data_IF_579545785119
#
_entry.id   IF_579545785119
#
_cell.length_a   1.000
_cell.length_b   1.000
_cell.length_c   1.000
_cell.angle_alpha   90.00
_cell.angle_beta   90.00
_cell.angle_gamma   90.00
#
_symmetry.space_group_name_H-M   'P 1'
#
loop_
_entity.id
_entity.type
_entity.pdbx_description
1 polymer ?
#
# COMPACT_ATOMS: atom_id res chain seq x y z
N UNK A 1 23.08 -4.69 -5.34
CA UNK A 1 22.58 -5.83 -4.63
C UNK A 1 23.55 -6.24 -3.61
N UNK A 2 24.32 -5.99 -2.31
CA UNK A 2 25.61 -6.65 -1.72
C UNK A 2 25.45 -7.93 -0.72
N UNK A 3 26.10 -9.03 -1.68
CA UNK A 3 25.73 -10.26 -0.45
C UNK A 3 26.93 -10.45 0.36
N UNK A 4 26.88 -10.92 1.37
CA UNK A 4 28.20 -11.30 1.99
C UNK A 4 28.48 -12.65 3.24
N UNK A 5 29.47 -13.56 2.95
CA UNK A 5 28.81 -14.55 4.17
C UNK A 5 29.66 -14.16 5.54
N UNK A 6 28.74 -14.78 6.75
CA UNK A 6 28.85 -14.51 8.12
C UNK A 6 30.24 -15.16 8.24
N UNK A 7 31.09 -15.82 7.66
CA UNK A 7 32.62 -16.29 7.72
C UNK A 7 33.21 -15.97 6.76
N UNK A 8 34.82 -16.34 6.85
CA UNK A 8 35.31 -16.76 5.75
C UNK A 8 35.39 -18.00 5.70
N UNK A 9 34.98 -17.59 4.01
CA UNK A 9 35.02 -19.09 3.52
C UNK A 9 36.01 -19.73 2.30
N UNK A 10 36.74 -20.78 2.70
CA UNK A 10 38.00 -21.26 1.65
C UNK A 10 36.98 -22.03 0.45
N UNK A 11 36.85 -21.75 -0.58
CA UNK A 11 36.25 -22.47 -1.61
C UNK A 11 36.78 -24.12 -1.73
N UNK A 12 36.37 -25.09 -1.82
CA UNK A 12 37.13 -26.37 -2.45
C UNK A 12 35.33 -27.19 -3.58
N UNK A 13 36.24 -27.78 -3.79
CA UNK A 13 35.72 -29.02 -4.94
C UNK A 13 35.99 -30.42 -4.92
N UNK A 14 35.05 -30.43 -4.84
CA UNK A 14 35.15 -32.72 -4.70
C UNK A 14 34.19 -32.99 -5.75
N UNK A 15 34.37 -34.04 -6.69
CA UNK A 15 33.69 -35.26 -7.04
C UNK A 15 32.48 -36.08 -6.50
N UNK A 16 31.40 -35.62 -6.61
CA UNK A 16 30.72 -36.45 -5.82
C UNK A 16 29.53 -37.25 -6.82
N UNK A 17 28.30 -38.22 -6.26
CA UNK A 17 27.88 -38.72 -7.10
C UNK A 17 26.44 -38.64 -6.83
N UNK A 18 25.36 -38.32 -7.71
CA UNK A 18 23.93 -38.65 -7.56
C UNK A 18 22.90 -39.65 -7.89
N UNK A 19 22.06 -40.04 -7.56
CA UNK A 19 21.05 -40.96 -7.85
C UNK A 19 19.90 -39.98 -8.49
N UNK A 20 19.62 -40.07 -9.65
CA UNK A 20 18.21 -39.56 -10.30
C UNK A 20 17.72 -40.43 -11.32
N UNK A 21 16.17 -40.09 -10.52
CA UNK A 21 14.78 -41.05 -10.65
C UNK A 21 14.50 -40.77 -11.99
N UNK A 22 14.32 -41.64 -12.78
CA UNK A 22 14.12 -41.31 -13.76
C UNK A 22 12.42 -41.81 -13.92
N UNK A 23 11.31 -41.28 -13.77
CA UNK A 23 9.49 -41.87 -13.66
C UNK A 23 9.14 -41.73 -15.26
N UNK A 24 8.69 -43.08 -15.13
CA UNK A 24 7.80 -43.42 -16.35
C UNK A 24 6.52 -42.90 -16.41
N UNK A 25 5.80 -42.92 -15.25
CA UNK A 25 4.43 -42.24 -15.00
C UNK A 25 4.88 -41.67 -13.85
N UNK A 26 3.24 -40.94 -13.07
CA UNK A 26 3.66 -40.37 -11.65
C UNK A 26 3.65 -41.51 -10.43
N UNK A 27 3.84 -42.42 -11.02
CA UNK A 27 4.19 -43.71 -9.39
C UNK A 27 5.29 -44.51 -10.05
N UNK A 28 5.47 -45.03 -11.30
CA UNK A 28 6.49 -46.14 -11.60
C UNK A 28 7.67 -45.01 -11.87
N UNK A 29 8.69 -45.93 -11.20
CA UNK A 29 10.20 -45.40 -11.60
C UNK A 29 10.57 -46.29 -12.80
N UNK A 30 10.85 -45.64 -13.57
CA UNK A 30 11.31 -46.33 -14.63
C UNK A 30 12.97 -46.69 -14.55
N UNK A 31 13.89 -45.95 -14.79
CA UNK A 31 15.34 -46.42 -14.58
C UNK A 31 15.75 -44.90 -13.18
N UNK A 32 16.91 -45.57 -12.62
CA UNK A 32 17.57 -44.81 -11.50
C UNK A 32 18.84 -45.33 -12.38
N UNK A 33 19.60 -43.78 -12.11
CA UNK A 33 21.04 -43.27 -12.83
C UNK A 33 21.76 -42.59 -12.05
N UNK A 34 22.88 -43.02 -11.54
CA UNK A 34 24.48 -42.38 -11.12
C UNK A 34 24.62 -41.93 -11.96
N UNK A 35 24.69 -40.35 -11.46
CA UNK A 35 25.29 -39.09 -12.36
C UNK A 35 26.53 -38.88 -11.36
N UNK A 36 27.88 -38.76 -12.11
CA UNK A 36 28.43 -37.61 -11.46
C UNK A 36 28.51 -35.86 -11.82
N UNK A 37 28.43 -35.30 -10.68
CA UNK A 37 28.54 -33.87 -10.66
C UNK A 37 29.64 -33.41 -9.38
N UNK A 38 30.22 -31.90 -9.92
CA UNK A 38 30.64 -31.15 -8.96
C UNK A 38 30.42 -30.58 -7.74
N UNK A 39 30.99 -31.01 -6.50
CA UNK A 39 30.24 -30.58 -5.20
C UNK A 39 31.02 -29.45 -4.89
N UNK A 40 30.69 -28.35 -4.82
CA UNK A 40 31.35 -27.10 -3.99
C UNK A 40 31.14 -26.84 -2.45
N UNK A 41 32.27 -27.09 -2.12
CA UNK A 41 32.14 -26.91 -0.62
C UNK A 41 33.11 -25.52 0.30
N UNK A 42 32.40 -25.17 1.35
CA UNK A 42 30.96 -26.11 2.12
C UNK A 42 29.97 -25.38 1.34
N UNK A 43 29.08 -26.67 1.17
CA UNK A 43 27.49 -26.81 1.15
C UNK A 43 26.49 -25.96 1.65
N UNK A 44 26.77 -25.69 3.09
CA UNK A 44 26.03 -25.11 3.94
C UNK A 44 26.31 -23.18 4.04
N UNK A 45 26.81 -23.22 3.07
CA UNK A 45 26.79 -21.76 2.84
C UNK A 45 25.90 -20.61 3.05
N UNK A 46 25.19 -19.87 4.27
CA UNK A 46 24.62 -18.80 3.77
C UNK A 46 25.28 -17.17 4.04
N UNK A 47 24.27 -17.40 2.24
CA UNK A 47 24.73 -15.62 1.82
C UNK A 47 23.90 -14.82 1.94
N UNK A 48 24.10 -13.70 3.18
CA UNK A 48 23.00 -12.49 3.20
C UNK A 48 23.06 -11.69 2.02
N UNK A 49 21.92 -11.48 1.80
CA UNK A 49 21.83 -9.94 0.59
C UNK A 49 21.18 -9.05 1.24
N UNK A 50 21.30 -8.05 1.11
CA UNK A 50 20.59 -7.00 1.44
C UNK A 50 20.99 -5.55 0.38
N UNK A 51 20.17 -5.29 0.19
CA UNK A 51 20.15 -3.70 -0.54
C UNK A 51 20.83 -2.47 -0.08
N UNK A 52 21.14 -2.13 -0.60
CA UNK A 52 22.05 -0.41 -0.07
C UNK A 52 21.50 0.58 -0.47
N UNK A 53 21.19 1.83 0.80
CA UNK A 53 20.44 2.53 1.16
C UNK A 53 20.36 3.25 -0.43
N UNK A 54 19.70 3.60 -0.89
CA UNK A 54 19.77 4.81 -2.02
C UNK A 54 19.74 6.06 -1.75
N UNK A 55 20.95 6.53 -1.61
CA UNK A 55 20.58 8.34 -0.91
C UNK A 55 20.71 8.82 -2.62
N UNK A 56 20.44 9.13 -3.88
CA UNK A 56 20.38 9.73 -4.45
C UNK A 56 18.51 10.07 -4.75
N UNK A 57 18.20 11.09 -4.31
CA UNK A 57 16.77 11.46 -4.47
C UNK A 57 16.37 12.28 -5.92
N UNK A 58 15.38 11.63 -6.30
CA UNK A 58 14.68 11.48 -7.39
C UNK A 58 13.33 11.87 -7.41
N UNK A 59 12.18 11.98 -8.37
CA UNK A 59 11.13 11.37 -8.32
C UNK A 59 10.86 10.36 -9.34
N UNK A 60 10.50 9.54 -8.34
CA UNK A 60 10.32 8.25 -8.60
C UNK A 60 9.01 7.65 -9.81
N UNK A 61 8.04 7.80 -9.07
CA UNK A 61 6.69 8.05 -9.52
C UNK A 61 5.56 9.06 -9.57
N UNK A 62 4.77 9.25 -9.97
CA UNK A 62 3.40 10.10 -9.61
C UNK A 62 2.45 9.32 -10.49
N UNK A 63 1.29 8.62 -9.11
CA UNK A 63 0.70 7.99 -9.71
C UNK A 63 -0.85 8.42 -9.46
N UNK A 64 -1.66 8.58 -9.92
CA UNK A 64 -3.35 9.13 -9.91
C UNK A 64 -4.22 8.02 -10.07
N UNK A 65 -4.22 6.76 -8.77
CA UNK A 65 -4.78 5.71 -8.74
C UNK A 65 -6.63 6.01 -8.90
N UNK A 66 -7.19 6.50 -7.75
CA UNK A 66 -8.21 7.16 -7.53
C UNK A 66 -8.65 8.74 -7.84
N UNK A 67 -10.02 9.29 -7.96
CA UNK A 67 -10.37 10.23 -8.40
C UNK A 67 -9.63 11.52 -7.12
N UNK A 68 -9.93 10.95 -6.13
CA UNK A 68 -9.51 11.64 -4.93
C UNK A 68 -8.55 12.25 -4.46
N UNK A 69 -7.05 11.43 -4.91
CA UNK A 69 -6.35 11.41 -4.47
C UNK A 69 -5.08 10.95 -5.68
N UNK A 70 -3.88 11.71 -5.31
CA UNK A 70 -2.13 10.98 -5.93
C UNK A 70 -1.24 10.78 -5.19
N UNK A 71 -0.54 10.01 -5.54
CA UNK A 71 0.76 9.50 -4.82
C UNK A 71 1.46 10.41 -5.62
N UNK A 72 2.87 10.85 -5.05
CA UNK A 72 4.40 11.22 -5.24
C UNK A 72 5.29 9.97 -4.64
N UNK A 73 6.04 9.39 -5.33
CA UNK A 73 6.90 8.52 -4.59
C UNK A 73 8.55 8.60 -5.07
N UNK A 74 9.29 8.69 -4.14
CA UNK A 74 10.73 9.46 -4.61
C UNK A 74 11.59 8.42 -3.48
N UNK A 75 12.85 8.33 -4.75
CA UNK A 75 13.93 7.41 -3.88
C UNK A 75 14.75 7.09 -2.99
N UNK A 76 14.84 8.16 -2.29
CA UNK A 76 15.03 8.45 -1.19
C UNK A 76 14.07 9.22 -0.03
N UNK A 77 14.59 9.35 1.62
CA UNK A 77 14.02 9.51 2.05
C UNK A 77 14.30 11.37 1.91
N UNK A 78 13.38 12.29 2.12
CA UNK A 78 13.54 13.32 2.26
C UNK A 78 13.72 13.96 3.35
N UNK A 79 14.51 15.33 3.88
CA UNK A 79 14.02 15.97 5.47
C UNK A 79 12.94 17.10 5.32
N UNK A 80 12.67 17.08 3.73
CA UNK A 80 11.67 18.66 3.60
C UNK A 80 10.54 18.21 2.25
N UNK A 81 9.38 18.34 2.93
CA UNK A 81 8.50 17.94 1.48
C UNK A 81 8.40 18.65 0.59
N UNK A 82 8.38 18.68 -0.86
CA UNK A 82 8.05 19.22 -1.54
C UNK A 82 6.54 20.33 -1.80
N UNK A 83 7.35 21.50 -2.57
CA UNK A 83 6.11 22.63 -2.60
C UNK A 83 5.48 21.84 -4.12
N UNK A 84 3.97 21.77 -3.80
CA UNK A 84 2.98 21.72 -5.23
C UNK A 84 2.43 22.76 -5.64
N UNK A 85 2.42 23.01 -7.00
CA UNK A 85 1.47 24.36 -6.94
C UNK A 85 0.44 24.05 -8.15
N UNK A 86 -0.89 24.17 -7.89
CA UNK A 86 -1.81 24.03 -8.99
C UNK A 86 -1.68 24.91 -10.18
N UNK A 87 -1.41 24.37 -11.95
CA UNK A 87 -1.68 25.07 -12.56
C UNK A 87 -2.90 25.60 -13.43
N UNK A 88 -3.99 24.35 -13.66
CA UNK A 88 -4.98 24.32 -14.05
C UNK A 88 -6.28 24.35 -12.74
N UNK A 89 -5.74 24.63 -11.80
CA UNK A 89 -7.09 24.69 -10.41
C UNK A 89 -6.18 25.56 -9.05
N UNK A 90 -7.01 25.83 -8.52
CA UNK A 90 -6.82 26.37 -7.02
C UNK A 90 -6.10 25.41 -5.92
N UNK A 91 -4.55 25.53 -5.76
CA UNK A 91 -4.24 24.44 -4.86
C UNK A 91 -4.37 25.66 -3.19
N UNK A 92 -4.80 26.37 -3.09
CA UNK A 92 -5.46 26.69 -1.70
C UNK A 92 -6.00 26.06 -0.87
N UNK A 93 -5.71 25.23 -0.20
CA UNK A 93 -6.32 24.46 0.97
C UNK A 93 -7.11 23.17 -0.03
N UNK A 94 -6.68 22.98 -0.97
CA UNK A 94 -7.22 21.86 -1.92
C UNK A 94 -6.36 20.48 -1.74
N UNK A 95 -5.68 20.43 -0.81
CA UNK A 95 -5.03 19.04 -0.26
C UNK A 95 -5.23 18.48 0.92
N UNK A 96 -5.38 17.21 1.41
CA UNK A 96 -4.36 16.83 3.07
C UNK A 96 -3.63 16.06 2.61
N UNK A 97 -2.44 16.62 3.51
CA UNK A 97 -1.20 15.83 3.30
C UNK A 97 -0.89 14.47 3.77
N UNK A 98 -1.02 13.61 3.27
CA UNK A 98 -0.25 12.22 4.23
C UNK A 98 1.23 11.59 3.72
N UNK A 99 1.66 11.60 4.42
CA UNK A 99 3.35 11.45 4.70
C UNK A 99 3.87 10.14 5.32
N UNK A 100 4.94 9.16 4.47
CA UNK A 100 5.11 8.00 5.26
C UNK A 100 6.54 8.69 6.27
N UNK A 101 7.15 8.68 7.17
CA UNK A 101 7.84 8.72 8.20
C UNK A 101 9.18 9.45 7.91
N UNK A 102 9.40 8.80 6.31
CA UNK A 102 10.89 8.73 5.66
C UNK A 102 10.35 9.63 4.71
N UNK A 103 9.07 10.46 4.03
CA UNK A 103 9.24 11.68 3.31
C UNK A 103 9.63 10.92 1.94
N UNK A 104 9.46 9.47 1.91
CA UNK A 104 9.62 8.81 0.45
C UNK A 104 8.38 8.86 -0.04
N UNK A 105 7.27 8.93 0.00
CA UNK A 105 5.95 8.58 -0.33
C UNK A 105 5.08 9.61 0.13
N UNK A 106 4.73 10.31 -0.59
CA UNK A 106 3.59 11.70 -0.29
C UNK A 106 1.86 11.18 -0.34
N UNK A 107 0.67 11.21 0.01
CA UNK A 107 -0.25 11.33 -0.57
C UNK A 107 -1.01 12.36 -0.77
N UNK A 108 -1.27 12.40 -1.46
CA UNK A 108 -2.49 14.51 -1.72
C UNK A 108 -3.64 13.80 -1.70
N UNK A 109 -4.50 14.28 -1.07
CA UNK A 109 -6.38 13.99 -0.83
C UNK A 109 -6.62 15.14 -1.50
N UNK A 110 -7.97 15.16 -2.43
CA UNK A 110 -7.85 16.27 -2.95
C UNK A 110 -9.26 16.59 -2.09
N UNK A 111 -9.62 17.64 -1.52
CA UNK A 111 -10.46 17.94 -0.62
C UNK A 111 -11.98 18.77 -1.99
N UNK A 112 -11.60 19.24 -2.91
CA UNK A 112 -12.27 20.16 -3.96
C UNK A 112 -12.60 19.16 -4.81
N UNK A 113 -14.58 18.74 -5.08
CA UNK A 113 -15.15 17.79 -5.68
C UNK A 113 -14.87 18.13 -7.20
N UNK A 114 -14.35 19.62 -7.19
CA UNK A 114 -14.65 20.18 -8.61
C UNK A 114 -13.24 19.96 -9.41
N UNK A 115 -12.40 19.75 -8.44
CA UNK A 115 -10.62 19.14 -8.96
C UNK A 115 -10.75 17.99 -9.44
N UNK A 116 -10.97 17.15 -8.39
CA UNK A 116 -10.90 15.46 -8.40
C UNK A 116 -11.45 14.99 -9.69
N UNK A 117 -12.97 15.49 -10.04
CA UNK A 117 -13.91 15.14 -11.48
C UNK A 117 -12.90 15.45 -12.02
N UNK A 118 -12.16 16.39 -12.40
CA UNK A 118 -10.65 16.48 -13.88
C UNK A 118 -9.98 15.55 -14.09
N UNK A 119 -10.29 15.52 -15.28
CA UNK A 119 -9.43 14.41 -16.05
C UNK A 119 -8.02 13.98 -15.80
N UNK A 120 -7.46 14.94 -15.94
CA UNK A 120 -5.87 15.60 -15.72
C UNK A 120 -5.68 16.71 -14.54
N UNK A 121 -5.04 16.73 -13.67
CA UNK A 121 -4.72 17.57 -13.28
C UNK A 121 -2.83 17.73 -13.50
N UNK A 122 -2.89 19.50 -13.89
CA UNK A 122 -1.28 20.00 -13.85
C UNK A 122 -0.83 20.30 -12.71
N UNK A 123 0.67 19.80 -11.97
CA UNK A 123 1.11 20.62 -11.30
C UNK A 123 2.22 20.52 -11.32
N UNK A 124 3.04 21.61 -10.92
CA UNK A 124 4.29 22.02 -10.56
C UNK A 124 5.00 21.36 -9.36
N UNK A 125 5.72 21.08 -9.56
CA UNK A 125 6.59 20.39 -8.47
C UNK A 125 7.99 20.53 -8.11
N UNK A 126 8.09 21.51 -7.01
CA UNK A 126 9.75 22.07 -6.29
C UNK A 126 9.93 21.22 -5.43
N UNK A 127 11.14 20.49 -5.84
CA UNK A 127 11.41 19.32 -4.68
C UNK A 127 13.29 19.79 -4.62
N UNK A 128 13.98 18.68 -4.04
CA UNK A 128 15.41 18.50 -4.32
C UNK A 128 16.04 17.40 -4.94
N UNK A 129 16.34 17.59 -5.84
CA UNK A 129 17.06 16.42 -6.89
C UNK A 129 18.35 16.15 -6.57
N UNK A 130 19.21 15.25 -6.80
CA UNK A 130 20.19 14.59 -6.84
C UNK A 130 20.91 14.56 -8.38
N UNK A 131 21.73 15.81 -8.31
CA UNK A 131 22.64 15.97 -9.62
C UNK A 131 23.53 14.43 -10.28
N UNK A 132 24.22 14.82 -11.07
CA UNK A 132 25.48 14.30 -11.40
C UNK A 132 26.69 14.07 -10.54
N UNK A 133 26.94 15.17 -9.53
CA UNK A 133 27.97 15.49 -8.48
C UNK A 133 27.37 14.89 -7.58
N UNK A 134 26.77 14.08 -7.28
CA UNK A 134 25.90 13.92 -5.63
C UNK A 134 25.38 14.91 -4.98
N UNK A 135 25.30 15.72 -5.37
CA UNK A 135 24.45 17.56 -4.78
C UNK A 135 23.31 17.13 -4.90
N UNK A 136 22.52 17.82 -3.70
CA UNK A 136 21.07 18.05 -3.46
C UNK A 136 20.85 19.72 -3.75
N UNK A 137 20.12 19.33 -5.39
CA UNK A 137 19.70 20.74 -5.92
C UNK A 137 18.53 21.27 -6.20
N UNK A 138 17.63 21.94 -6.19
CA UNK A 138 16.45 22.51 -6.30
C UNK A 138 15.99 22.04 -7.73
N UNK A 139 14.86 21.69 -7.92
CA UNK A 139 14.31 21.14 -9.41
C UNK A 139 13.22 21.41 -9.53
N UNK A 140 12.06 21.99 -10.05
CA UNK A 140 10.92 22.50 -10.77
C UNK A 140 10.80 21.54 -12.08
N UNK A 141 9.42 20.53 -11.70
CA UNK A 141 9.06 20.00 -12.47
C UNK A 141 7.85 19.55 -12.90
N UNK A 142 7.20 19.80 -14.03
CA UNK A 142 5.59 20.18 -14.65
C UNK A 142 5.61 18.56 -14.20
N UNK A 143 3.95 18.58 -13.85
CA UNK A 143 3.48 17.11 -13.73
C UNK A 143 1.98 16.80 -14.34
N UNK A 144 1.90 15.89 -15.28
CA UNK A 144 0.74 15.57 -15.45
C UNK A 144 0.06 14.11 -15.24
N UNK A 145 -0.88 14.37 -13.49
CA UNK A 145 -1.67 13.35 -13.12
C UNK A 145 -3.07 13.21 -14.09
N UNK A 146 -2.97 12.55 -15.03
CA UNK A 146 -4.32 11.53 -15.53
C UNK A 146 -5.08 11.07 -14.32
N UNK A 147 -5.99 10.66 -14.49
CA UNK A 147 -6.91 9.73 -13.90
C UNK A 147 -6.75 8.58 -14.85
N UNK A 148 -6.83 7.39 -14.05
CA UNK A 148 -6.29 5.97 -14.78
C UNK A 148 -7.95 5.66 -15.29
N UNK A 149 -8.99 5.95 -14.99
CA UNK A 149 -10.73 5.95 -15.67
C UNK A 149 -10.81 7.08 -17.06
N UNK A 150 -10.96 6.38 -17.88
CA UNK A 150 -11.63 7.91 -18.56
C UNK A 150 -12.78 8.31 -18.22
N UNK A 151 -13.48 9.08 -18.51
CA UNK A 151 -14.83 10.09 -17.96
C UNK A 151 -15.89 8.98 -18.52
N UNK A 152 -15.85 8.23 -20.18
CA UNK A 152 -16.69 7.53 -20.25
C UNK A 152 -16.62 6.43 -19.38
N UNK A 153 -15.31 5.56 -19.08
CA UNK A 153 -15.69 4.24 -18.30
C UNK A 153 -15.95 4.32 -16.65
N UNK A 154 -16.15 5.92 -16.58
CA UNK A 154 -16.64 6.59 -15.06
C UNK A 154 -17.52 6.28 -15.18
N UNK A 155 -18.62 7.22 -15.95
CA UNK A 155 -19.77 7.19 -15.93
C UNK A 155 -20.52 5.39 -16.53
N UNK A 156 -19.98 4.90 -17.51
CA UNK A 156 -20.49 3.35 -17.50
C UNK A 156 -20.55 2.64 -15.83
N UNK A 157 -19.69 2.64 -15.35
CA UNK A 157 -19.55 2.07 -13.71
C UNK A 157 -20.47 2.50 -12.86
N UNK A 158 -20.81 4.26 -12.87
CA UNK A 158 -21.55 4.94 -12.03
C UNK A 158 -22.83 4.26 -12.45
N UNK A 159 -23.53 4.56 -13.97
CA UNK A 159 -24.69 3.47 -14.32
C UNK A 159 -24.77 2.21 -14.28
N UNK A 160 -23.63 1.69 -13.99
CA UNK A 160 -23.53 -0.13 -13.53
C UNK A 160 -24.20 0.02 -11.94
N UNK A 161 -23.63 0.63 -11.30
CA UNK A 161 -23.58 0.51 -9.56
C UNK A 161 -25.35 0.97 -9.42
N UNK A 162 -25.58 2.05 -10.34
CA UNK A 162 -26.72 2.98 -10.14
C UNK A 162 -28.04 1.82 -10.26
N UNK A 163 -27.51 0.93 -11.70
CA UNK A 163 -28.78 -0.04 -11.80
C UNK A 163 -28.53 -1.15 -11.04
N UNK A 164 -27.45 -1.32 -10.42
CA UNK A 164 -27.16 -2.49 -9.20
C UNK A 164 -28.49 -2.28 -7.96
N UNK A 165 -28.06 -1.12 -7.65
CA UNK A 165 -28.83 -0.03 -6.41
C UNK A 165 -30.22 -0.37 -6.37
N UNK A 166 -30.79 -0.23 -7.67
CA UNK A 166 -32.04 -0.17 -8.24
C UNK A 166 -32.29 -1.47 -8.12
N UNK A 167 -31.72 -2.23 -8.62
CA UNK A 167 -32.57 -3.84 -8.68
C UNK A 167 -32.72 -4.40 -7.13
N UNK A 168 -31.28 -4.14 -6.34
CA UNK A 168 -31.26 -4.44 -4.88
C UNK A 168 -32.67 -3.92 -3.95
N UNK A 169 -32.74 -2.33 -4.57
CA UNK A 169 -34.16 -1.65 -4.24
C UNK A 169 -35.41 -2.41 -4.54
N UNK A 170 -35.74 -2.73 -5.88
CA UNK A 170 -36.97 -3.44 -5.76
C UNK A 170 -36.61 -4.90 -5.32
N UNK A 171 -35.85 -5.38 -5.00
CA UNK A 171 -35.78 -7.12 -4.46
C UNK A 171 -36.13 -7.01 -3.05
N UNK A 172 -35.97 -5.46 -2.33
CA UNK A 172 -36.09 -5.16 -0.64
C UNK A 172 -37.81 -5.12 -1.00
N UNK A 173 -38.02 -4.26 -1.97
CA UNK A 173 -39.57 -3.76 -1.80
C UNK A 173 -40.25 -4.82 -2.00
N UNK A 174 -39.99 -5.74 -2.82
CA UNK A 174 -41.00 -7.03 -3.19
C UNK A 174 -40.70 -8.20 -1.91
N UNK A 175 -39.94 -8.00 -0.52
CA UNK A 175 -39.49 -8.81 0.05
C UNK A 175 -40.75 -8.11 1.75
N UNK A 176 -41.32 -6.90 1.02
CA UNK A 176 -41.98 -5.93 2.29
C UNK A 176 -41.25 -5.47 3.20
N UNK A 177 -40.23 -4.91 2.60
CA UNK A 177 -39.02 -4.00 3.61
C UNK A 177 -39.95 -2.65 3.26
N UNK A 178 -40.21 -1.72 3.84
CA UNK A 178 -41.22 -0.46 3.56
C UNK A 178 -39.97 0.93 3.76
N UNK A 179 -39.15 0.37 4.85
CA UNK A 179 -37.81 1.31 5.27
C UNK A 179 -37.29 1.99 4.42
N UNK A 180 -37.51 2.89 4.13
CA UNK A 180 -36.53 3.83 2.98
C UNK A 180 -35.31 4.39 3.93
N UNK A 181 -34.62 3.12 4.16
CA UNK A 181 -33.03 4.21 4.23
C UNK A 181 -32.56 3.96 3.06
N UNK A 182 -32.02 5.06 2.95
CA UNK A 182 -30.74 5.90 1.55
C UNK A 182 -29.50 4.41 2.29
N UNK A 183 -29.09 3.90 1.49
CA UNK A 183 -27.31 3.64 1.49
C UNK A 183 -26.85 4.58 2.07
N UNK A 184 -26.39 4.46 3.78
CA UNK A 184 -25.58 4.63 4.09
C UNK A 184 -23.90 4.63 3.76
N UNK A 185 -23.37 5.23 3.07
CA UNK A 185 -22.31 5.15 2.43
C UNK A 185 -20.92 4.77 3.86
N UNK A 186 -20.82 3.53 4.31
CA UNK A 186 -20.14 3.34 5.97
C UNK A 186 -18.38 3.78 5.17
N UNK A 187 -18.22 4.58 6.04
CA UNK A 187 -16.52 4.66 5.98
C UNK A 187 -15.82 3.51 6.30
N UNK A 188 -15.22 2.46 5.07
CA UNK A 188 -13.99 1.06 5.13
C UNK A 188 -13.16 1.32 6.27
N UNK A 189 -13.18 0.30 7.07
CA UNK A 189 -12.67 0.74 7.95
C UNK A 189 -11.55 -1.31 8.38
N UNK A 190 -10.98 -0.95 8.70
CA UNK A 190 -9.79 -1.94 8.63
C UNK A 190 -9.45 -2.32 10.18
N UNK A 191 -8.98 -3.47 10.26
CA UNK A 191 -8.76 -3.74 12.17
C UNK A 191 -7.57 -4.89 12.28
N UNK A 192 -6.72 -4.19 12.52
CA UNK A 192 -5.67 -5.70 12.70
C UNK A 192 -5.93 -5.90 13.61
N UNK A 193 -6.48 -6.76 13.96
CA UNK A 193 -6.91 -7.98 15.30
C UNK A 193 -6.96 -9.15 15.10
N UNK A 194 -5.82 -9.75 14.98
CA UNK A 194 -6.09 -11.84 15.13
C UNK A 194 -6.86 -12.55 16.05
N UNK A 195 -7.52 -13.87 15.39
CA UNK A 195 -8.25 -14.03 16.41
C UNK A 195 -8.24 -14.72 18.16
N UNK A 196 -6.57 -14.67 18.06
CA UNK A 196 -5.63 -14.88 19.27
C UNK A 196 -4.83 -13.54 19.58
N UNK A 197 -4.96 -12.77 20.75
CA UNK A 197 -4.79 -11.38 20.42
C UNK A 197 -4.27 -11.49 21.71
N UNK A 198 -2.35 -11.02 22.07
CA UNK A 198 -1.99 -10.87 22.91
C UNK A 198 -1.96 -9.49 24.16
N UNK A 199 -2.44 -9.34 25.04
CA UNK A 199 -2.90 -8.45 25.85
C UNK A 199 -1.85 -7.26 26.15
N UNK A 200 -0.73 -7.11 25.45
CA UNK A 200 0.29 -6.32 25.41
C UNK A 200 0.08 -5.67 24.06
N UNK A 201 -0.62 -6.04 23.06
CA UNK A 201 -0.28 -5.48 21.54
C UNK A 201 -1.62 -4.55 21.35
N UNK A 202 -1.15 -3.12 20.73
CA UNK A 202 -1.91 -2.60 19.89
C UNK A 202 -2.96 -3.37 19.38
N UNK A 203 -4.40 -2.79 19.23
CA UNK A 203 -5.39 -2.84 17.64
C UNK A 203 -5.33 -1.81 17.26
N UNK A 204 -4.79 -1.69 15.78
CA UNK A 204 -4.81 -0.70 14.80
C UNK A 204 -6.12 -0.79 13.91
N UNK A 205 -6.84 0.19 13.76
CA UNK A 205 -7.91 0.81 13.13
C UNK A 205 -7.10 1.67 11.84
N UNK A 206 -7.45 0.90 10.66
CA UNK A 206 -7.28 1.88 9.35
C UNK A 206 -7.86 1.88 8.58
N UNK A 207 -8.42 3.56 8.21
CA UNK A 207 -9.35 3.74 7.03
C UNK A 207 -8.86 3.96 5.63
N UNK A 208 -9.50 3.68 5.09
CA UNK A 208 -9.31 4.13 3.16
C UNK A 208 -9.13 4.96 3.07
N UNK A 209 -10.23 6.01 3.70
CA UNK A 209 -9.90 7.61 3.03
C UNK A 209 -9.45 8.36 4.72
N UNK A 210 -9.34 9.80 4.45
CA UNK A 210 -8.86 10.25 5.47
C UNK A 210 -10.40 10.85 6.71
N UNK A 211 -10.19 10.81 8.13
CA UNK A 211 -11.45 10.89 8.47
C UNK A 211 -10.94 12.48 9.30
N UNK A 212 -12.48 13.15 8.69
CA UNK A 212 -12.58 14.06 8.88
C UNK A 212 -12.88 14.62 10.66
N UNK A 213 -13.38 13.99 11.15
CA UNK A 213 -13.77 13.42 12.97
C UNK A 213 -13.67 12.32 13.48
N UNK A 214 -13.40 12.03 14.43
CA UNK A 214 -13.43 11.12 15.51
C UNK A 214 -14.42 11.31 16.97
N UNK A 215 -14.80 10.28 16.86
CA UNK A 215 -15.43 10.45 18.63
C UNK A 215 -15.13 9.89 18.99
N UNK A 216 -14.11 9.66 19.83
CA UNK A 216 -13.28 8.58 20.83
C UNK A 216 -13.83 8.18 21.56
N UNK A 217 -14.82 8.93 22.67
CA UNK A 217 -15.95 8.81 23.43
C UNK A 217 -16.75 7.30 22.98
N UNK A 218 -17.10 7.78 21.57
CA UNK A 218 -18.27 5.89 21.00
C UNK A 218 -17.04 4.96 20.53
N UNK A 219 -16.55 5.01 20.99
CA UNK A 219 -15.15 4.00 20.69
C UNK A 219 -15.46 2.82 21.27
N UNK A 220 -15.64 1.82 22.06
CA UNK A 220 -15.60 1.15 23.07
C UNK A 220 -15.05 -0.44 22.69
N UNK A 221 -14.12 -0.62 23.74
CA UNK A 221 -13.33 -2.56 23.71
C UNK A 221 -14.29 -2.97 24.55
N UNK A 222 -15.02 -4.12 24.46
CA UNK A 222 -15.88 -4.74 25.41
C UNK A 222 -15.52 -6.27 25.51
N UNK A 223 -14.98 -6.93 26.45
CA UNK A 223 -14.86 -8.47 26.63
C UNK A 223 -16.07 -9.00 27.39
N UNK A 224 -16.49 -10.44 26.45
CA UNK A 224 -17.38 -11.07 27.10
C UNK A 224 -17.05 -11.66 28.16
N UNK A 225 -17.87 -11.61 29.31
CA UNK A 225 -17.57 -12.23 30.70
C UNK A 225 -19.17 -13.19 31.37
N UNK A 226 -19.39 -14.01 30.39
CA UNK A 226 -20.78 -14.64 31.14
C UNK A 226 -21.36 -13.99 29.98
N UNK A 227 -22.59 -13.44 30.29
CA UNK A 227 -23.73 -13.10 29.95
C UNK A 227 -23.32 -11.59 29.90
N UNK A 228 -22.38 -10.95 29.93
CA UNK A 228 -22.28 -9.21 30.22
C UNK A 228 -20.79 -8.77 29.04
N UNK A 229 -21.28 -7.72 28.88
CA UNK A 229 -20.16 -7.05 27.70
C UNK A 229 -19.21 -5.86 28.56
N UNK A 230 -18.73 -5.80 29.87
CA UNK A 230 -17.73 -4.92 30.36
C UNK A 230 -16.74 -4.19 29.36
N UNK A 231 -16.67 -2.64 29.50
CA UNK A 231 -15.82 -2.12 28.87
C UNK A 231 -14.22 -2.44 29.32
N UNK A 232 -13.43 -2.83 28.47
CA UNK A 232 -12.25 -3.11 28.56
C UNK A 232 -10.96 -2.67 27.70
N UNK A 233 -10.91 -1.21 28.06
CA UNK A 233 -9.99 -0.95 27.12
C UNK A 233 -9.11 -0.14 28.49
N UNK A 234 -7.37 0.29 28.05
CA UNK A 234 -6.72 0.94 29.72
C UNK A 234 -6.63 2.43 28.22
N UNK A 235 -6.37 2.46 27.23
CA UNK A 235 -5.98 3.58 26.50
C UNK A 235 -6.25 3.45 25.15
N UNK A 236 -6.95 4.54 24.51
CA UNK A 236 -6.82 4.94 23.65
C UNK A 236 -5.89 6.37 22.75
N UNK A 237 -5.17 6.05 21.66
CA UNK A 237 -4.33 6.84 21.35
C UNK A 237 -4.80 7.02 19.65
N UNK A 238 -4.91 8.61 19.48
CA UNK A 238 -4.32 8.99 17.85
C UNK A 238 -3.53 8.92 17.50
N UNK A 239 -3.04 9.04 16.14
CA UNK A 239 -2.03 9.44 15.65
C UNK A 239 -1.73 10.78 15.69
N UNK A 240 -0.61 11.48 15.93
CA UNK A 240 -0.36 12.96 15.99
C UNK A 240 0.25 13.40 14.36
N UNK A 241 -0.53 13.77 13.81
CA UNK A 241 -0.23 13.92 12.23
C UNK A 241 0.94 15.06 12.44
#
# INVERSE_FOLDING_TARGET
MIAFSDSIIVPSMEAAMRQDTLWKDTVTIDTIKTVGYTRFLPDDIILRAFKGINDRQYLSKSERDKENHFVLSFSAPADTLPTLKGLNFDEKDAFIIETTPRNDSICYWIKDSLVYQMDTLEVQLDYLYTDTLNQLVPKTDTIYLANKLTREQREKLQKKANEEKEKERKKREKKGDTIRVEPTKFLTMNVDAPSAFDIYRNIYLSFEEPIASIDTAAIHMEVKVDSLWPVSYTHLTLPTI
#
